data_IF_915589310079
#
_entry.id   IF_915589310079
#
_cell.length_a   1.000
_cell.length_b   1.000
_cell.length_c   1.000
_cell.angle_alpha   90.00
_cell.angle_beta   90.00
_cell.angle_gamma   90.00
#
_symmetry.space_group_name_H-M   'P 1'
#
loop_
_entity.id
_entity.type
_entity.pdbx_description
1 polymer ?
#
# COMPACT_ATOMS: atom_id res chain seq x y z
N UNK A 1 15.09 2.89 -11.26
CA UNK A 1 13.71 3.84 -11.66
C UNK A 1 14.20 5.46 -10.79
N UNK A 2 13.22 6.02 -12.22
CA UNK A 2 13.52 7.74 -11.86
C UNK A 2 11.97 7.74 -11.59
N UNK A 3 11.96 8.42 -10.23
CA UNK A 3 11.11 9.10 -9.50
C UNK A 3 9.90 10.36 -10.42
N UNK A 4 8.69 10.11 -10.22
CA UNK A 4 8.12 11.37 -11.04
C UNK A 4 7.97 12.74 -9.98
N UNK A 5 8.01 13.99 -10.04
CA UNK A 5 7.93 14.77 -9.13
C UNK A 5 6.99 14.54 -7.88
N UNK A 6 5.75 13.93 -8.45
CA UNK A 6 4.45 13.67 -7.29
C UNK A 6 4.72 12.73 -6.69
N UNK A 7 5.99 11.76 -7.05
CA UNK A 7 6.30 10.65 -6.35
C UNK A 7 7.33 11.01 -5.46
N UNK A 8 8.01 11.71 -5.28
CA UNK A 8 9.17 12.71 -4.47
C UNK A 8 8.39 13.33 -3.22
N UNK A 9 7.39 14.27 -3.96
CA UNK A 9 6.63 15.06 -2.91
C UNK A 9 6.07 14.08 -1.36
N UNK A 10 5.30 12.51 -2.49
CA UNK A 10 4.94 12.20 -1.28
C UNK A 10 5.96 11.77 -0.63
N UNK A 11 7.04 10.84 -1.21
CA UNK A 11 7.92 10.67 0.22
C UNK A 11 8.49 11.36 0.99
N UNK A 12 8.63 12.99 0.48
CA UNK A 12 9.29 13.79 1.84
C UNK A 12 8.07 14.12 2.24
N UNK A 13 6.47 14.13 2.24
CA UNK A 13 5.86 14.26 3.34
C UNK A 13 5.47 13.01 4.05
N UNK A 14 5.76 11.65 3.41
CA UNK A 14 5.56 10.83 4.52
C UNK A 14 7.02 10.79 5.51
N UNK A 15 8.06 11.06 4.57
CA UNK A 15 9.08 11.27 6.22
C UNK A 15 8.75 12.86 7.08
N UNK A 16 8.53 13.66 6.78
CA UNK A 16 7.87 14.76 7.95
C UNK A 16 6.82 14.42 8.41
N UNK A 17 5.94 12.91 8.24
CA UNK A 17 4.80 12.77 9.10
C UNK A 17 5.14 12.07 10.03
N UNK A 18 6.44 11.28 9.35
CA UNK A 18 7.24 10.30 10.39
C UNK A 18 7.95 11.31 11.80
N UNK A 19 8.68 12.33 11.26
CA UNK A 19 9.40 13.30 11.99
C UNK A 19 8.58 14.00 12.80
N UNK A 20 7.26 14.20 12.38
CA UNK A 20 6.30 14.88 13.52
C UNK A 20 5.82 13.77 14.92
N UNK A 21 6.19 12.84 14.70
CA UNK A 21 5.56 11.38 15.44
C UNK A 21 4.80 10.79 14.93
N UNK A 22 3.92 10.93 14.16
CA UNK A 22 3.25 10.24 13.72
C UNK A 22 3.48 8.25 13.16
N UNK A 23 1.90 7.76 13.39
CA UNK A 23 2.68 6.34 13.04
C UNK A 23 2.08 5.81 12.17
N UNK A 24 1.05 6.71 11.72
CA UNK A 24 -0.30 5.61 10.31
C UNK A 24 -0.19 6.85 10.02
N UNK A 25 -0.33 6.52 8.14
CA UNK A 25 -0.40 7.53 7.15
C UNK A 25 -1.21 6.62 5.77
N UNK A 26 -1.86 8.20 5.30
CA UNK A 26 -2.31 7.23 4.11
C UNK A 26 -1.72 8.44 2.99
N UNK A 27 -1.77 7.46 2.00
CA UNK A 27 -1.37 7.22 0.26
C UNK A 27 -2.97 7.53 -0.43
N UNK A 28 -3.18 8.67 -0.97
CA UNK A 28 -4.44 8.65 -1.43
C UNK A 28 -3.69 8.86 -3.42
N UNK A 29 -3.56 7.80 -4.12
CA UNK A 29 -3.16 7.51 -5.47
C UNK A 29 -4.13 7.04 -6.04
N UNK A 30 -4.28 7.60 -7.42
CA UNK A 30 -5.26 6.90 -8.07
C UNK A 30 -4.21 5.57 -9.00
N UNK A 31 -4.89 4.89 -9.65
CA UNK A 31 -4.86 3.90 -10.21
C UNK A 31 -3.95 4.37 -11.44
N UNK A 32 -2.63 4.15 -11.88
CA UNK A 32 -1.93 4.24 -12.55
C UNK A 32 -0.51 4.98 -12.38
N UNK A 33 -0.72 5.73 -11.18
CA UNK A 33 0.19 7.19 -10.97
C UNK A 33 1.55 6.37 -10.22
N UNK A 34 1.38 5.01 -10.24
CA UNK A 34 2.85 4.52 -9.31
C UNK A 34 2.87 4.23 -8.20
N UNK A 35 1.91 4.10 -7.06
CA UNK A 35 1.99 4.06 -5.99
C UNK A 35 2.44 3.20 -5.25
N UNK A 36 2.72 1.69 -5.53
CA UNK A 36 3.19 0.72 -5.22
C UNK A 36 4.84 1.47 -5.39
N UNK A 37 5.45 1.86 -6.16
CA UNK A 37 6.77 2.38 -6.13
C UNK A 37 7.25 3.63 -5.38
N UNK A 38 6.22 4.31 -5.16
CA UNK A 38 6.18 5.37 -4.03
C UNK A 38 6.77 4.41 -2.53
N UNK A 39 5.66 3.77 -2.29
CA UNK A 39 5.48 2.71 -0.83
C UNK A 39 6.93 2.01 -0.56
N UNK A 40 7.10 1.39 -2.03
CA UNK A 40 8.41 0.45 -1.79
C UNK A 40 10.11 1.26 -2.28
N UNK A 41 9.76 3.14 -2.51
CA UNK A 41 11.16 3.49 -2.58
C UNK A 41 11.26 4.24 -1.09
N UNK A 42 9.66 4.82 -0.11
CA UNK A 42 10.04 5.05 1.03
C UNK A 42 10.56 4.03 2.24
N UNK A 43 9.96 2.63 1.94
CA UNK A 43 10.39 1.34 2.44
C UNK A 43 12.01 1.27 2.69
N UNK A 44 12.47 1.50 1.47
CA UNK A 44 13.88 1.08 0.94
C UNK A 44 14.43 2.36 2.22
N UNK A 45 13.61 3.72 1.78
CA UNK A 45 14.59 4.73 2.87
C UNK A 45 14.16 4.38 4.01
N UNK A 46 13.40 3.95 4.55
CA UNK A 46 12.83 3.97 6.14
C UNK A 46 14.14 2.55 6.60
N UNK A 47 14.21 1.72 5.83
CA UNK A 47 14.88 0.31 6.23
C UNK A 47 14.06 -0.41 6.85
N UNK A 48 15.42 -1.45 7.45
CA UNK A 48 14.21 -2.82 8.63
C UNK A 48 13.45 -3.40 7.45
N UNK A 49 12.61 -4.46 8.08
CA UNK A 49 11.99 -5.27 7.29
C UNK A 49 10.23 -4.89 7.10
N UNK A 50 10.08 -4.87 6.02
CA UNK A 50 8.08 -4.37 5.42
C UNK A 50 7.65 -5.29 5.28
N UNK A 51 6.42 -5.59 5.59
CA UNK A 51 5.08 -6.53 5.50
C UNK A 51 4.13 -5.40 4.69
N UNK A 52 3.85 -6.41 3.27
CA UNK A 52 3.24 -5.48 2.39
C UNK A 52 2.04 -6.58 2.53
N UNK A 53 0.83 -6.15 2.52
CA UNK A 53 -0.39 -6.48 2.39
C UNK A 53 -1.31 -6.51 1.44
N UNK A 54 -2.35 -7.53 0.96
CA UNK A 54 -2.85 -7.35 -0.16
C UNK A 54 -4.08 -8.57 0.10
N UNK A 55 -5.18 -8.49 -0.60
CA UNK A 55 -6.18 -8.85 -0.36
C UNK A 55 -6.60 -9.86 -1.38
N UNK A 56 -5.43 -10.27 -2.69
CA UNK A 56 -5.58 -10.84 -3.62
C UNK A 56 -4.03 -11.66 -4.17
N UNK A 57 -3.82 -12.92 -4.55
CA UNK A 57 -2.97 -13.68 -5.15
C UNK A 57 -2.13 -12.62 -5.62
N UNK A 58 -2.25 -11.96 -6.63
CA UNK A 58 -2.39 -11.58 -8.16
C UNK A 58 -1.34 -9.95 -7.32
N UNK A 59 -2.16 -9.58 -6.50
CA UNK A 59 -1.42 -8.00 -6.03
C UNK A 59 -0.21 -8.28 -5.17
N UNK A 60 0.04 -9.33 -4.85
CA UNK A 60 1.08 -10.22 -3.89
C UNK A 60 2.21 -9.99 -5.06
N UNK A 61 1.72 -10.97 -6.39
CA UNK A 61 2.91 -11.14 -7.23
C UNK A 61 3.64 -9.78 -7.68
N UNK A 62 2.44 -8.72 -8.10
CA UNK A 62 2.59 -7.68 -8.96
C UNK A 62 3.57 -6.69 -7.89
N UNK A 63 3.31 -6.59 -6.56
CA UNK A 63 4.30 -6.01 -5.55
C UNK A 63 5.39 -5.82 -5.50
N UNK A 64 5.50 -7.47 -5.70
CA UNK A 64 6.91 -7.73 -5.26
C UNK A 64 7.67 -7.55 -6.32
N UNK A 65 7.53 -7.85 -7.46
CA UNK A 65 7.90 -7.52 -9.23
C UNK A 65 8.42 -6.00 -8.71
N UNK A 66 7.61 -5.00 -8.56
CA UNK A 66 7.73 -3.64 -8.78
C UNK A 66 8.86 -3.45 -7.35
N UNK A 67 8.78 -4.15 -6.24
CA UNK A 67 10.16 -3.78 -4.91
C UNK A 67 11.31 -4.71 -5.35
N UNK A 68 11.24 -5.35 -6.00
CA UNK A 68 12.32 -6.03 -6.83
C UNK A 68 13.09 -4.80 -7.95
N UNK A 69 12.29 -4.49 -8.51
CA UNK A 69 12.97 -3.02 -9.39
C UNK A 69 13.21 -1.71 -8.42
N UNK A 70 12.90 -1.52 -7.84
CA UNK A 70 12.63 -0.81 -6.67
C UNK A 70 13.98 -0.60 -6.17
N UNK A 71 14.17 -1.92 -5.18
CA UNK A 71 15.14 -2.19 -3.43
C UNK A 71 15.79 -3.68 -4.62
N UNK A 72 16.23 -3.73 -5.39
CA UNK A 72 16.79 -5.26 -5.62
C UNK A 72 17.72 -5.67 -4.38
N UNK A 73 18.40 -4.93 -3.67
CA UNK A 73 19.16 -5.57 -2.63
C UNK A 73 18.24 -5.96 -0.97
N UNK A 74 17.36 -5.69 -1.38
CA UNK A 74 16.13 -6.52 -0.46
C UNK A 74 15.85 -7.88 -0.55
N UNK A 75 15.68 -8.89 0.38
CA UNK A 75 15.14 -10.26 0.21
C UNK A 75 13.85 -9.69 0.52
N UNK A 76 13.34 -10.84 -1.11
CA UNK A 76 11.53 -10.21 -1.15
C UNK A 76 11.30 -12.00 -1.12
N UNK A 77 9.89 -12.04 0.27
CA UNK A 77 9.42 -13.64 0.09
C UNK A 77 8.22 -13.06 -0.13
N UNK A 78 6.98 -14.43 -0.08
CA UNK A 78 5.68 -14.21 -0.09
C UNK A 78 5.06 -14.98 0.83
N UNK A 79 3.84 -15.19 1.92
CA UNK A 79 3.45 -15.56 2.39
C UNK A 79 1.78 -15.71 2.22
N UNK A 80 1.66 -16.61 1.71
CA UNK A 80 -0.05 -17.40 0.52
C UNK A 80 0.04 -18.40 1.16
N UNK A 81 -1.22 -18.67 0.74
CA UNK A 81 -1.93 -19.97 0.39
C UNK A 81 -0.63 -21.70 0.21
N UNK A 82 -0.07 -20.87 -0.83
CA UNK A 82 1.07 -21.45 -1.67
C UNK A 82 2.44 -21.45 -1.20
N UNK A 83 2.73 -20.40 -0.37
CA UNK A 83 4.27 -20.37 0.12
C UNK A 83 4.21 -19.45 1.45
N UNK A 84 5.41 -19.98 2.24
CA UNK A 84 5.39 -19.75 3.23
C UNK A 84 6.60 -18.82 4.22
N UNK A 85 7.05 -18.12 3.28
CA UNK A 85 8.37 -17.04 3.83
C UNK A 85 8.47 -16.89 4.91
N UNK A 86 9.82 -16.47 5.53
CA UNK A 86 8.80 -15.73 7.08
C UNK A 86 10.36 -14.79 7.04
N UNK A 87 11.15 -14.86 6.90
CA UNK A 87 12.46 -14.34 6.91
C UNK A 87 13.17 -13.20 5.94
N UNK A 88 12.63 -13.19 5.29
CA UNK A 88 13.05 -12.03 4.03
C UNK A 88 12.65 -10.72 4.50
N UNK A 89 13.49 -9.73 3.83
CA UNK A 89 13.50 -8.13 4.12
C UNK A 89 11.99 -7.65 4.20
N UNK A 90 11.40 -7.80 2.86
CA UNK A 90 9.97 -7.59 2.72
C UNK A 90 9.23 -9.25 2.58
N UNK A 91 7.81 -8.89 3.07
CA UNK A 91 7.33 -10.00 2.85
C UNK A 91 5.88 -9.40 2.51
N UNK A 92 5.33 -10.28 0.89
CA UNK A 92 4.34 -9.98 0.36
C UNK A 92 2.93 -10.88 0.73
N UNK A 93 2.24 -10.75 1.56
CA UNK A 93 1.43 -11.31 2.19
C UNK A 93 -0.28 -11.15 1.92
N UNK A 94 -0.91 -12.36 1.70
CA UNK A 94 -2.94 -12.46 1.38
C UNK A 94 -2.84 -11.91 3.07
N UNK A 95 -3.84 -11.06 3.09
CA UNK A 95 -4.39 -11.05 4.51
C UNK A 95 -5.09 -12.21 5.28
N UNK A 96 -5.90 -13.22 4.17
CA UNK A 96 -6.27 -14.17 4.63
C UNK A 96 -5.37 -15.27 5.15
N UNK A 97 -4.05 -15.44 4.40
CA UNK A 97 -3.48 -16.24 4.92
C UNK A 97 -2.13 -16.11 6.40
N UNK A 98 -2.06 -14.48 6.27
CA UNK A 98 -1.38 -13.98 7.46
C UNK A 98 -1.92 -14.05 8.77
N UNK A 99 -3.25 -13.87 8.83
CA UNK A 99 -4.34 -13.73 9.42
C UNK A 99 -4.20 -15.29 10.63
N UNK A 100 -4.03 -15.94 9.62
CA UNK A 100 -4.09 -17.67 10.32
C UNK A 100 -3.41 -18.04 11.08
N UNK A 101 -1.82 -17.27 10.70
CA UNK A 101 -0.90 -17.66 11.12
C UNK A 101 0.28 -16.79 11.71
N UNK A 102 -0.56 -15.79 12.00
CA UNK A 102 0.28 -14.41 13.18
C UNK A 102 1.37 -14.68 14.12
N UNK A 103 0.91 -16.29 14.87
CA UNK A 103 2.12 -16.79 15.54
C UNK A 103 3.77 -17.23 14.95
N UNK A 104 3.58 -17.47 14.06
CA UNK A 104 4.66 -17.75 13.06
C UNK A 104 5.51 -16.13 13.30
N UNK A 105 5.10 -15.63 13.24
CA UNK A 105 6.04 -14.37 13.81
C UNK A 105 6.24 -13.71 14.96
N UNK A 106 7.50 -12.50 14.91
CA UNK A 106 7.11 -12.12 16.54
C UNK A 106 5.80 -10.54 16.13
N UNK A 107 5.58 -10.03 17.45
CA UNK A 107 4.73 -8.80 16.94
C UNK A 107 5.72 -7.63 16.57
N UNK A 108 6.86 -8.16 16.63
CA UNK A 108 7.66 -6.87 16.77
C UNK A 108 8.69 -7.22 15.29
N UNK A 109 8.25 -7.83 14.74
CA UNK A 109 9.10 -8.68 13.53
C UNK A 109 8.98 -7.38 12.14
N UNK A 110 8.47 -7.02 11.58
CA UNK A 110 8.33 -5.76 11.47
C UNK A 110 8.21 -4.30 11.47
N UNK A 111 8.91 -3.73 11.03
CA UNK A 111 9.15 -2.00 11.03
C UNK A 111 8.17 -1.16 10.41
N UNK A 112 7.96 -1.54 9.16
CA UNK A 112 7.13 -0.73 8.05
C UNK A 112 5.84 -1.76 7.61
N UNK A 113 4.60 -1.61 7.70
CA UNK A 113 3.31 -2.34 7.56
C UNK A 113 2.55 -1.05 6.40
N UNK A 114 2.24 -1.96 5.10
CA UNK A 114 1.90 -1.27 4.04
C UNK A 114 0.71 -2.00 3.99
N UNK A 115 -0.29 -1.27 3.30
CA UNK A 115 -1.69 -2.32 3.33
C UNK A 115 -2.13 -1.25 2.25
N UNK A 116 -2.07 -2.30 0.99
CA UNK A 116 -2.93 -2.22 -0.23
C UNK A 116 -4.07 -2.07 -0.33
N UNK A 117 -5.05 -1.07 -1.12
CA UNK A 117 -6.27 -0.87 -0.99
C UNK A 117 -7.05 -1.33 0.05
N UNK A 118 -6.17 -0.47 0.71
CA UNK A 118 -6.58 -0.19 2.82
C UNK A 118 -8.26 0.20 3.05
N UNK A 119 -9.05 0.76 1.83
CA UNK A 119 -10.20 0.78 2.06
C UNK A 119 -11.23 -0.31 2.64
N UNK A 120 -10.18 -1.65 2.50
CA UNK A 120 -10.78 -2.79 3.32
C UNK A 120 -10.33 -3.04 4.28
N UNK A 121 -9.64 -1.85 5.02
CA UNK A 121 -8.94 -2.00 6.35
C UNK A 121 -9.97 -2.59 7.65
N UNK A 122 -11.14 -1.37 7.68
CA UNK A 122 -12.18 -1.91 8.33
C UNK A 122 -12.17 -3.19 8.97
N UNK A 123 -12.55 -4.14 8.04
CA UNK A 123 -12.65 -5.73 8.27
C UNK A 123 -11.98 -6.24 9.41
N UNK A 124 -13.05 -7.43 9.73
CA UNK A 124 -12.23 -7.80 11.24
C UNK A 124 -10.58 -8.70 10.72
N UNK A 125 -10.47 -9.15 9.78
CA UNK A 125 -8.87 -9.80 9.30
C UNK A 125 -8.22 -8.74 8.99
N UNK A 126 -8.16 -7.78 8.73
CA UNK A 126 -7.34 -6.69 9.30
C UNK A 126 -6.80 -6.12 10.45
N UNK A 127 -8.08 -6.28 11.23
CA UNK A 127 -8.22 -5.82 12.71
C UNK A 127 -7.05 -6.49 13.49
N UNK A 128 -7.23 -7.93 13.18
CA UNK A 128 -6.91 -8.80 13.92
C UNK A 128 -5.16 -8.43 13.67
N UNK A 129 -4.45 -8.60 12.28
CA UNK A 129 -3.30 -7.93 11.81
C UNK A 129 -2.68 -7.09 12.95
N UNK A 130 -3.59 -5.79 12.99
CA UNK A 130 -3.10 -4.58 13.02
C UNK A 130 -3.30 -4.52 14.89
N UNK A 131 -3.66 -5.84 15.55
CA UNK A 131 -3.95 -5.60 17.13
C UNK A 131 -2.58 -6.71 17.11
N UNK A 132 -2.15 -7.46 16.63
CA UNK A 132 -0.76 -8.30 16.35
C UNK A 132 0.71 -7.17 16.31
N UNK A 133 0.66 -6.88 15.33
CA UNK A 133 2.07 -6.57 14.79
C UNK A 133 2.09 -5.35 15.52
N UNK A 134 3.04 -4.27 15.79
CA UNK A 134 3.68 -3.29 16.46
C UNK A 134 4.77 -2.68 16.01
N UNK A 135 4.07 -2.17 14.21
CA UNK A 135 5.27 -1.74 13.79
C UNK A 135 5.78 -0.27 14.16
N UNK A 136 7.10 0.00 13.28
CA UNK A 136 7.34 1.51 13.96
C UNK A 136 6.27 2.52 12.75
N UNK A 137 5.63 2.56 12.03
CA UNK A 137 5.23 2.83 10.75
C UNK A 137 4.30 2.04 9.88
N UNK A 138 2.48 2.38 9.64
CA UNK A 138 2.11 1.75 9.01
C UNK A 138 1.21 3.28 7.82
N UNK A 139 1.23 2.27 6.58
CA UNK A 139 1.69 3.26 5.48
C UNK A 139 0.22 2.60 4.56
N UNK A 140 -1.16 3.26 4.51
CA UNK A 140 -2.24 2.86 3.77
C UNK A 140 -2.04 3.31 2.15
N UNK A 141 -2.32 2.29 1.15
CA UNK A 141 -2.51 2.93 0.30
C UNK A 141 -3.90 2.23 -0.66
N UNK A 142 -4.20 3.63 -1.39
CA UNK A 142 -6.05 3.79 -1.82
C UNK A 142 -6.01 4.39 -2.98
N UNK A 143 -6.84 3.76 -4.06
CA UNK A 143 -7.17 5.06 -5.52
C UNK A 143 -8.28 5.39 -5.28
N UNK A 144 -9.43 5.15 -4.06
CA UNK A 144 -10.73 5.76 -4.21
C UNK A 144 -11.01 5.38 -2.82
N UNK A 145 -11.14 6.57 -2.15
CA UNK A 145 -11.34 6.78 -0.31
C UNK A 145 -12.47 7.36 -0.40
N UNK A 146 -13.56 7.30 -1.58
CA UNK A 146 -14.79 7.80 -1.01
C UNK A 146 -16.08 6.81 -1.55
N UNK A 147 -15.63 5.76 -0.94
CA UNK A 147 -16.98 4.46 -1.26
C UNK A 147 -17.50 5.29 0.68
N UNK A 148 -18.35 4.11 0.95
CA UNK A 148 -18.97 3.76 1.92
C UNK A 148 -18.19 3.63 2.81
N UNK A 149 -17.18 2.99 2.76
CA UNK A 149 -15.94 2.61 3.65
C UNK A 149 -14.83 3.22 3.85
N UNK A 150 -14.94 4.60 3.04
CA UNK A 150 -14.25 5.64 2.94
C UNK A 150 -14.16 6.28 4.27
N UNK A 151 -15.46 6.50 4.93
CA UNK A 151 -14.92 7.31 5.91
C UNK A 151 -14.18 6.36 7.28
N UNK A 152 -15.13 5.63 7.73
CA UNK A 152 -13.84 4.79 8.59
C UNK A 152 -12.23 4.40 8.47
N UNK A 153 -12.11 4.38 6.88
CA UNK A 153 -10.54 4.56 6.61
C UNK A 153 -9.64 5.75 6.71
N UNK A 154 -10.72 6.50 6.48
CA UNK A 154 -10.07 8.25 6.99
C UNK A 154 -9.61 8.43 8.61
N UNK A 155 -10.83 7.70 9.00
CA UNK A 155 -10.94 7.53 10.56
C UNK A 155 -9.39 7.15 11.02
N UNK A 156 -9.40 5.66 10.49
CA UNK A 156 -8.50 4.50 11.15
C UNK A 156 -6.94 5.02 10.80
N UNK A 157 -6.68 5.81 9.54
CA UNK A 157 -5.41 6.43 8.97
C UNK A 157 -5.08 7.80 9.38
N UNK A 158 -5.78 8.23 9.70
CA UNK A 158 -6.08 10.05 10.55
C UNK A 158 -5.04 10.99 9.67
N UNK A 159 -4.18 10.67 9.03
CA UNK A 159 -2.95 11.18 8.55
C UNK A 159 -2.84 10.96 6.79
N UNK A 160 -3.44 12.09 5.83
CA UNK A 160 -3.12 11.66 4.26
C UNK A 160 -2.21 12.69 4.15
N UNK A 161 -1.30 11.71 3.69
CA UNK A 161 0.23 12.30 3.78
C UNK A 161 0.49 13.03 2.07
N UNK A 162 -0.41 12.65 0.88
CA UNK A 162 -0.30 12.73 -0.08
C UNK A 162 -1.78 12.29 -0.97
N UNK A 163 -2.43 13.06 -2.02
CA UNK A 163 -3.36 12.82 -2.37
C UNK A 163 -2.60 13.78 -4.26
N UNK A 164 -3.20 12.23 -4.92
CA UNK A 164 -3.54 12.34 -6.32
C UNK A 164 -4.02 11.77 -7.19
N UNK A 165 -5.57 12.18 -6.56
CA UNK A 165 -6.74 11.42 -7.53
C UNK A 165 -6.47 11.73 -9.01
N UNK A 166 -7.68 10.89 -9.87
CA UNK A 166 -7.85 10.89 -10.79
C UNK A 166 -8.03 12.30 -11.47
N UNK A 167 -8.49 12.93 -10.93
CA UNK A 167 -8.70 14.80 -11.65
C UNK A 167 -7.62 15.25 -11.49
N UNK A 168 -6.51 15.53 -10.37
CA UNK A 168 -5.28 15.84 -10.16
C UNK A 168 -4.20 15.41 -11.20
N UNK A 169 -4.41 14.09 -11.00
CA UNK A 169 -3.76 13.68 -12.46
C UNK A 169 -3.36 13.48 -13.62
N UNK A 170 -4.79 13.58 -14.44
CA UNK A 170 -5.04 14.49 -15.46
C UNK A 170 -4.62 15.85 -15.38
N UNK A 171 -4.85 16.82 -14.27
CA UNK A 171 -4.79 18.07 -14.55
C UNK A 171 -3.21 18.49 -14.68
N UNK A 172 -3.05 17.76 -13.58
CA UNK A 172 -0.90 17.27 -13.77
C UNK A 172 -0.29 16.57 -15.12
N UNK A 173 -1.00 16.53 -15.87
CA UNK A 173 -0.87 15.61 -17.36
C UNK A 173 0.02 14.37 -16.81
N UNK A 174 -0.23 13.52 -15.70
CA UNK A 174 0.51 12.32 -15.50
C UNK A 174 -0.53 11.00 -15.73
N UNK A 175 -1.38 11.58 -16.14
CA UNK A 175 -2.34 10.36 -16.55
C UNK A 175 -3.14 11.36 -18.20
N UNK A 176 -3.56 10.88 -18.67
CA UNK A 176 -4.66 11.11 -20.18
C UNK A 176 -5.57 10.38 -19.41
N UNK A 177 -6.90 11.88 -20.13
CA UNK A 177 -8.12 11.84 -19.74
C UNK A 177 -8.94 10.69 -20.88
N UNK A 178 -9.27 9.94 -20.35
CA UNK A 178 -10.00 8.88 -20.93
C UNK A 178 -11.87 9.05 -21.33
N UNK A 179 -11.17 9.11 -22.31
CA UNK A 179 -13.01 9.36 -22.83
C UNK A 179 -13.67 8.43 -23.26
N UNK A 180 -14.97 8.45 -22.67
CA UNK A 180 -15.69 7.30 -22.21
C UNK A 180 -16.93 7.50 -23.18
N UNK A 181 -16.60 6.54 -24.75
CA UNK A 181 -17.63 6.32 -25.19
C UNK A 181 -18.25 5.40 -25.25
N UNK A 182 -19.71 6.29 -24.74
CA UNK A 182 -21.30 5.21 -24.29
C UNK A 182 -21.27 4.61 -25.68
N UNK A 183 -21.09 3.51 -26.17
CA UNK A 183 -21.80 2.62 -27.56
C UNK A 183 -22.97 2.59 -26.79
N UNK A 184 -24.12 3.12 -27.20
CA UNK A 184 -25.37 2.82 -26.91
C UNK A 184 -25.77 1.13 -28.24
N UNK A 185 -25.77 0.43 -26.94
CA UNK A 185 -26.01 -0.58 -27.67
C UNK A 185 -27.74 -0.84 -27.77
N UNK A 186 -28.35 -0.26 -28.82
CA UNK A 186 -29.91 -0.71 -28.85
C UNK A 186 -30.29 -2.65 -28.77
N UNK A 187 -30.11 -3.14 -27.55
CA UNK A 187 -31.02 -3.95 -27.16
C UNK A 187 -32.35 -4.14 -27.56
N UNK A 188 -33.15 -4.48 -28.44
CA UNK A 188 -34.86 -4.47 -28.67
C UNK A 188 -34.98 -5.52 -27.87
#
# INVERSE_FOLDING_TARGET
IELRDYQQEAIENLKKVRDDGKTIALLYHATGVGKTITAATDAKAVGGRTLFLVNALKLASQAKDTFARVWPEATLGEYTGGQKDVSQTVIFATVQSISKDLEKFSPTAFDYLIVDECHHAAANTYQKIFTYFHPKFILGLTATPERSDGEDMLELFQNVAHKMDLKTAVERGVLVPIRCIRVKTNID
#
